data_IF_389041988669
#
_entry.id   IF_389041988669
#
_cell.length_a   1.000
_cell.length_b   1.000
_cell.length_c   1.000
_cell.angle_alpha   90.00
_cell.angle_beta   90.00
_cell.angle_gamma   90.00
#
_symmetry.space_group_name_H-M   'P 1'
#
loop_
_entity.id
_entity.type
_entity.pdbx_description
1 polymer ?
#
# COMPACT_ATOMS: atom_id res chain seq x y z
N UNK A 1 12.49 -12.82 2.75
CA UNK A 1 12.06 -11.40 2.03
C UNK A 1 12.32 -10.69 0.84
N UNK A 2 11.84 -9.87 0.02
CA UNK A 2 12.72 -9.36 -1.02
C UNK A 2 12.80 -7.99 -0.68
N UNK A 3 13.87 -7.63 -1.70
CA UNK A 3 14.70 -6.59 -1.62
C UNK A 3 13.98 -5.07 -2.19
N UNK A 4 13.11 -5.58 -2.75
CA UNK A 4 12.48 -4.84 -4.04
C UNK A 4 11.22 -3.76 -3.11
N UNK A 5 11.25 -2.51 -3.31
CA UNK A 5 10.00 -1.44 -2.64
C UNK A 5 8.64 -2.67 -2.85
N UNK A 6 7.83 -2.16 -1.95
CA UNK A 6 6.65 -2.86 -2.33
C UNK A 6 5.55 -2.08 -3.08
N UNK A 7 6.39 -0.41 -2.71
CA UNK A 7 5.46 0.59 -3.27
C UNK A 7 5.77 0.50 -5.13
N UNK A 8 6.91 0.02 -5.47
CA UNK A 8 7.66 -0.13 -6.70
C UNK A 8 7.08 -1.20 -7.29
N UNK A 9 6.90 -2.33 -6.87
CA UNK A 9 6.22 -3.36 -7.05
C UNK A 9 4.66 -3.42 -7.36
N UNK A 10 3.99 -2.95 -6.53
CA UNK A 10 2.88 -2.52 -6.48
C UNK A 10 2.45 -1.54 -7.73
N UNK A 11 3.29 -0.11 -8.28
CA UNK A 11 3.25 0.38 -8.98
C UNK A 11 3.21 -0.14 -10.59
N UNK A 12 4.25 -1.21 -10.65
CA UNK A 12 4.99 -2.13 -12.00
C UNK A 12 3.45 -2.85 -12.09
N UNK A 13 2.58 -4.13 -10.95
CA UNK A 13 1.32 -4.62 -11.13
C UNK A 13 0.26 -4.08 -11.61
N UNK A 14 0.01 -2.54 -10.90
CA UNK A 14 -1.06 -1.85 -11.70
C UNK A 14 -0.65 -1.61 -12.77
N UNK A 15 0.03 -1.36 -13.56
CA UNK A 15 0.45 -0.78 -14.55
C UNK A 15 0.75 0.90 -14.66
N UNK A 16 0.98 1.27 -13.63
CA UNK A 16 1.56 2.91 -12.78
C UNK A 16 2.83 2.99 -13.04
N UNK A 17 2.93 3.54 -14.34
CA UNK A 17 4.57 4.18 -14.91
C UNK A 17 5.14 5.18 -14.00
N UNK A 18 4.36 5.82 -13.43
CA UNK A 18 4.93 6.59 -12.27
C UNK A 18 4.43 6.95 -11.26
N UNK A 19 5.14 6.68 -10.25
CA UNK A 19 4.92 6.38 -8.55
C UNK A 19 3.82 8.34 -8.31
N UNK A 20 3.96 9.06 -8.35
CA UNK A 20 3.11 10.18 -8.49
C UNK A 20 1.75 9.81 -8.85
N UNK A 21 1.42 8.73 -9.88
CA UNK A 21 0.29 9.01 -10.02
C UNK A 21 -0.73 7.84 -9.76
N UNK A 22 0.03 7.27 -8.82
CA UNK A 22 -0.48 6.43 -7.42
C UNK A 22 -0.96 7.11 -6.06
N UNK A 23 -0.32 8.56 -6.19
CA UNK A 23 -0.64 9.21 -5.30
C UNK A 23 -1.85 10.50 -5.88
N UNK A 24 -1.81 10.92 -7.40
CA UNK A 24 -2.42 12.06 -8.05
C UNK A 24 -3.67 11.38 -8.67
N UNK A 25 -3.58 10.00 -8.84
CA UNK A 25 -4.85 9.31 -9.75
C UNK A 25 -5.71 8.17 -9.05
N UNK A 26 -5.56 8.32 -7.39
CA UNK A 26 -5.79 7.31 -6.59
C UNK A 26 -7.24 6.54 -7.25
N UNK A 27 -8.36 7.85 -7.41
CA UNK A 27 -9.26 6.73 -7.89
C UNK A 27 -9.26 5.93 -8.99
N UNK A 28 -8.43 5.74 -10.04
CA UNK A 28 -8.51 4.92 -10.79
C UNK A 28 -7.63 3.90 -10.43
N UNK A 29 -6.90 3.84 -9.25
CA UNK A 29 -6.00 3.11 -9.48
C UNK A 29 -6.55 1.98 -8.09
N UNK A 30 -7.39 2.65 -7.39
CA UNK A 30 -7.76 2.13 -5.92
C UNK A 30 -8.43 0.28 -6.04
N UNK A 31 -8.85 0.00 -7.49
CA UNK A 31 -9.37 -1.12 -7.21
C UNK A 31 -8.65 -2.22 -7.59
N UNK A 32 -7.37 -2.02 -8.78
CA UNK A 32 -6.30 -2.57 -9.44
C UNK A 32 -4.96 -2.73 -7.59
N UNK A 33 -4.93 -1.61 -7.05
CA UNK A 33 -4.38 -1.62 -6.01
C UNK A 33 -4.82 -2.64 -4.16
N UNK A 34 -5.99 -2.63 -4.17
CA UNK A 34 -6.96 -3.44 -3.49
C UNK A 34 -6.54 -5.11 -4.02
N UNK A 35 -7.06 -5.17 -5.15
CA UNK A 35 -6.55 -6.22 -5.64
C UNK A 35 -5.27 -7.15 -5.54
N UNK A 36 -4.29 -6.37 -6.01
CA UNK A 36 -2.56 -6.83 -5.43
C UNK A 36 -2.51 -6.97 -4.04
N UNK A 37 -2.84 -5.64 -3.13
CA UNK A 37 -3.00 -6.12 -2.20
C UNK A 37 -3.22 -7.34 -1.14
N UNK A 38 -4.56 -7.52 -1.29
CA UNK A 38 -4.90 -8.47 -1.10
C UNK A 38 -4.58 -9.92 -1.29
N UNK A 39 -3.62 -9.87 -2.63
CA UNK A 39 -2.72 -11.53 -2.72
C UNK A 39 -1.70 -11.84 -2.80
N UNK A 40 -0.92 -10.11 -2.04
CA UNK A 40 0.43 -10.16 -1.62
C UNK A 40 0.81 -10.52 0.12
N UNK A 41 1.15 -12.00 0.15
CA UNK A 41 1.97 -12.36 1.18
C UNK A 41 2.32 -11.44 2.44
N UNK A 42 2.01 -11.01 3.63
CA UNK A 42 2.38 -9.94 4.29
C UNK A 42 3.97 -10.40 4.49
N UNK A 43 4.17 -11.32 4.61
CA UNK A 43 5.40 -11.88 5.03
C UNK A 43 6.66 -11.82 3.98
N UNK A 44 6.14 -11.58 2.65
CA UNK A 44 7.13 -11.45 1.28
C UNK A 44 8.01 -10.21 1.68
N UNK A 45 7.58 -9.24 2.07
CA UNK A 45 7.95 -7.97 2.64
C UNK A 45 8.49 -7.11 4.03
N UNK A 46 8.83 -6.46 3.84
CA UNK A 46 8.96 -5.86 5.48
C UNK A 46 8.25 -5.01 5.63
N UNK A 47 7.91 -5.05 7.34
CA UNK A 47 6.98 -4.50 7.68
C UNK A 47 7.52 -2.78 7.46
N UNK A 48 8.73 -2.17 7.33
CA UNK A 48 9.33 -1.12 6.60
C UNK A 48 8.90 -0.84 5.38
N UNK A 49 8.81 -1.90 4.35
CA UNK A 49 7.78 -1.56 2.87
C UNK A 49 6.27 -1.67 2.86
N UNK A 50 5.57 -1.61 4.00
CA UNK A 50 4.49 -1.82 3.92
C UNK A 50 4.19 -0.58 4.63
N UNK A 51 4.66 0.10 5.61
CA UNK A 51 4.90 1.28 6.29
C UNK A 51 4.93 2.71 5.24
N UNK A 52 6.06 2.17 4.39
CA UNK A 52 5.99 3.35 3.30
C UNK A 52 4.91 2.95 2.29
N UNK A 53 4.46 2.42 1.56
CA UNK A 53 2.88 1.79 1.01
C UNK A 53 2.06 3.19 1.91
N UNK A 54 2.04 2.46 2.88
CA UNK A 54 1.19 3.65 3.72
C UNK A 54 0.98 4.77 4.07
N UNK A 55 2.57 5.44 4.12
CA UNK A 55 2.79 6.67 3.98
C UNK A 55 2.31 7.59 2.78
N UNK A 56 3.06 6.54 2.21
CA UNK A 56 2.66 7.43 0.39
C UNK A 56 1.61 7.30 -0.11
N UNK A 57 0.61 6.37 0.30
CA UNK A 57 -0.94 6.10 -0.38
C UNK A 57 -1.59 7.40 0.63
N UNK A 58 -1.80 7.04 1.89
CA UNK A 58 -2.47 8.38 1.97
C UNK A 58 -2.24 9.61 2.32
N UNK A 59 -1.05 9.77 1.96
CA UNK A 59 -0.28 10.86 2.47
C UNK A 59 -0.08 11.77 3.59
N UNK A 60 -0.54 10.55 5.02
CA UNK A 60 -0.12 10.70 6.19
C UNK A 60 1.78 10.81 6.63
N UNK A 61 1.86 11.37 7.62
CA UNK A 61 3.39 12.05 8.15
C UNK A 61 3.71 10.86 9.04
N UNK A 62 2.72 10.50 9.51
CA UNK A 62 3.27 8.95 10.68
C UNK A 62 2.67 8.43 10.73
N UNK A 63 3.03 7.18 10.95
CA UNK A 63 2.13 5.94 11.28
C UNK A 63 2.16 5.65 13.14
N UNK A 64 2.71 6.19 13.73
CA UNK A 64 3.18 5.82 15.07
C UNK A 64 2.17 5.90 15.87
N UNK A 65 0.90 6.72 15.65
CA UNK A 65 -0.57 6.52 16.06
C UNK A 65 -1.52 5.51 16.22
N UNK A 66 -0.69 4.49 15.16
CA UNK A 66 -2.00 3.65 14.84
C UNK A 66 -1.98 2.10 14.61
N UNK A 67 -0.66 1.54 15.79
CA UNK A 67 -0.67 0.49 16.36
C UNK A 67 0.45 -0.30 16.01
N UNK A 68 0.23 0.10 14.34
CA UNK A 68 1.27 -0.86 13.17
C UNK A 68 2.35 -1.30 13.79
N UNK A 69 2.62 -2.51 13.94
CA UNK A 69 3.83 -3.10 14.44
C UNK A 69 4.36 -4.20 13.83
N UNK A 70 3.37 -4.75 12.70
CA UNK A 70 3.50 -6.07 11.71
C UNK A 70 2.68 -5.69 10.40
N UNK A 71 3.58 -6.96 9.67
CA UNK A 71 3.10 -6.54 8.31
C UNK A 71 1.57 -6.74 7.98
N UNK A 72 1.15 -7.53 8.95
CA UNK A 72 -0.23 -8.35 8.70
C UNK A 72 -0.89 -7.25 8.93
N UNK A 73 -1.08 -6.61 10.35
CA UNK A 73 -1.57 -5.21 10.43
C UNK A 73 -1.27 -4.08 9.47
N UNK A 74 -0.32 -4.01 8.81
CA UNK A 74 -0.21 -2.83 8.27
C UNK A 74 -1.10 -3.09 7.04
N UNK A 75 -0.98 -4.16 6.18
CA UNK A 75 -1.76 -4.84 5.15
C UNK A 75 -3.31 -4.43 5.46
N UNK A 76 -3.75 -5.16 6.20
CA UNK A 76 -4.97 -5.15 7.02
C UNK A 76 -5.53 -3.45 6.91
N UNK A 77 -4.75 -2.49 7.42
CA UNK A 77 -5.41 -1.12 7.44
C UNK A 77 -5.49 -0.58 6.53
N UNK A 78 -4.15 -0.95 5.47
CA UNK A 78 -4.31 -0.14 3.81
C UNK A 78 -5.69 -1.54 2.96
N UNK A 79 -5.68 -1.86 3.32
CA UNK A 79 -7.41 -2.72 2.90
C UNK A 79 -8.43 -2.10 3.32
N UNK A 80 -8.39 -2.12 4.77
CA UNK A 80 -9.99 -1.38 5.14
C UNK A 80 -9.78 0.06 4.69
N UNK A 81 -8.54 0.92 4.52
CA UNK A 81 -8.59 2.00 4.26
C UNK A 81 -8.97 2.34 2.67
N UNK A 82 -8.88 1.47 1.87
CA UNK A 82 -9.17 1.35 0.29
C UNK A 82 -10.51 1.14 0.76
N UNK A 83 -11.05 0.21 1.40
CA UNK A 83 -12.48 0.21 1.42
C UNK A 83 -13.87 1.59 1.68
N UNK A 84 -13.44 2.18 2.37
CA UNK A 84 -13.35 3.01 3.21
C UNK A 84 -13.49 4.27 2.13
N UNK A 85 -12.92 4.50 1.10
CA UNK A 85 -12.43 5.17 0.19
C UNK A 85 -13.74 4.91 -1.49
N UNK A 86 -13.97 3.70 -1.69
CA UNK A 86 -15.31 3.46 -2.37
C UNK A 86 -16.50 4.11 -1.85
N UNK A 87 -16.97 4.65 -0.91
CA UNK A 87 -18.01 5.74 -0.62
C UNK A 87 -17.83 7.18 -0.18
#
# INVERSE_FOLDING_TARGET
MRSVSLLEDLAEKIGCDCLSDLRLMQEKWLPRLKAELENIDEEEYSLSNWNEVILYITGSQSIDSMGINEASKAKDYMIQWLDAKKD
#
